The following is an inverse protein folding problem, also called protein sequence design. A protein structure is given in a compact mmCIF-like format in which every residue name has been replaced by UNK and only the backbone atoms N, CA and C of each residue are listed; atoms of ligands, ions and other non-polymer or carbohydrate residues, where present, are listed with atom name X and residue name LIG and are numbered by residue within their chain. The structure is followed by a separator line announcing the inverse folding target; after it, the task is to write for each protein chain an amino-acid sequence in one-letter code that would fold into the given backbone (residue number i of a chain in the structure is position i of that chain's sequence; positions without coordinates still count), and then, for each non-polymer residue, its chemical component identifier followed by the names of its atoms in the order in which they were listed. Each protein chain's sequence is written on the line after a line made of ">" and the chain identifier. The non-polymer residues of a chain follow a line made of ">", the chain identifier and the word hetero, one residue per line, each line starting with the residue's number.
data_IF_129184519302
#
_entry.id   IF_129184519302
#
_cell.length_a   1.000
_cell.length_b   1.000
_cell.length_c   1.000
_cell.angle_alpha   90.00
_cell.angle_beta   90.00
_cell.angle_gamma   90.00
#
_symmetry.space_group_name_H-M   'P 1'
#
loop_
_entity.id
_entity.type
_entity.pdbx_description
1 polymer ?
#
# COMPACT_ATOMS: atom_id res chain seq x y z
N UNK A 1 2.08 -11.51 -5.60
CA UNK A 1 3.85 -11.53 -5.80
C UNK A 1 3.76 -9.85 -4.82
N UNK A 2 3.16 -8.82 -5.10
CA UNK A 2 4.19 -7.68 -5.07
C UNK A 2 3.19 -6.86 -3.59
N UNK A 3 2.08 -7.48 -3.36
CA UNK A 3 1.44 -7.08 -2.10
C UNK A 3 2.33 -7.53 -0.68
N UNK A 4 2.84 -9.22 -1.07
CA UNK A 4 3.51 -9.78 -0.34
C UNK A 4 5.08 -8.94 0.21
N UNK A 5 5.64 -8.20 -1.20
CA UNK A 5 7.10 -7.61 -1.00
C UNK A 5 6.74 -5.95 -0.16
N UNK A 6 5.65 -4.94 -0.57
CA UNK A 6 5.09 -4.33 -0.22
C UNK A 6 5.38 -4.07 1.80
N UNK A 7 4.64 -5.59 2.28
CA UNK A 7 4.37 -5.94 3.56
C UNK A 7 5.25 -6.22 4.25
N UNK A 8 6.53 -6.86 3.29
CA UNK A 8 7.85 -7.74 3.97
C UNK A 8 8.58 -6.44 3.96
N UNK A 9 8.92 -5.00 3.51
CA UNK A 9 9.23 -4.22 3.24
C UNK A 9 8.85 -2.93 4.14
N UNK A 10 7.84 -2.63 4.42
CA UNK A 10 7.04 -2.39 5.51
C UNK A 10 7.88 -2.45 6.89
N UNK A 11 7.11 -3.98 7.12
CA UNK A 11 8.09 -4.96 8.65
C UNK A 11 9.19 -4.74 8.89
N UNK A 12 9.80 -4.80 7.52
CA UNK A 12 11.15 -5.20 7.90
C UNK A 12 11.98 -3.31 8.60
N UNK A 13 11.42 -2.44 8.07
CA UNK A 13 11.51 -0.76 8.30
C UNK A 13 10.96 -0.73 9.85
N UNK A 14 9.79 -1.84 10.58
CA UNK A 14 8.96 -1.36 11.66
C UNK A 14 7.84 -0.24 11.21
N UNK A 15 7.75 -0.26 10.31
CA UNK A 15 6.77 0.58 10.11
C UNK A 15 5.32 0.00 10.38
N UNK A 16 4.26 0.41 10.98
CA UNK A 16 2.81 -0.46 11.76
C UNK A 16 2.06 0.13 10.49
N UNK A 17 1.10 -0.64 9.61
CA UNK A 17 0.31 -0.12 8.78
C UNK A 17 -0.68 -1.95 9.21
N UNK A 18 -2.28 -0.94 8.67
CA UNK A 18 -3.09 -1.76 8.16
C UNK A 18 -2.96 -2.53 6.45
N UNK A 19 -3.80 -4.02 7.15
CA UNK A 19 -3.56 -4.72 5.87
C UNK A 19 -5.03 -4.70 5.35
N UNK A 20 -5.64 -4.27 4.31
CA UNK A 20 -6.97 -4.52 3.56
C UNK A 20 -7.17 -5.30 2.15
N UNK A 21 -7.26 -6.70 2.77
CA UNK A 21 -7.38 -7.84 1.59
C UNK A 21 -8.84 -7.26 0.73
N UNK A 22 -8.94 -6.84 -0.65
CA UNK A 22 -10.05 -6.61 -1.62
C UNK A 22 -10.36 -7.19 -2.05
N UNK A 23 -10.37 -8.77 -2.10
CA UNK A 23 -10.83 -9.92 -2.28
C UNK A 23 -11.93 -10.35 -0.98
N UNK A 24 -11.43 -9.72 0.55
CA UNK A 24 -12.43 -10.18 1.66
C UNK A 24 -13.15 -8.83 2.21
N UNK A 25 -12.70 -7.96 1.68
CA UNK A 25 -13.25 -6.41 2.28
C UNK A 25 -13.45 -5.95 1.15
N UNK A 26 -14.77 -6.28 0.53
CA UNK A 26 -15.81 -5.26 0.09
C UNK A 26 -15.60 -3.43 -0.03
N UNK A 27 -15.38 -2.90 1.50
CA UNK A 27 -15.30 -1.58 1.55
C UNK A 27 -13.66 -1.00 1.00
N UNK A 28 -12.58 -1.85 0.93
CA UNK A 28 -11.68 -1.70 0.53
C UNK A 28 -11.48 -1.59 -1.36
N UNK A 29 -12.49 -2.51 -1.90
CA UNK A 29 -12.28 -2.55 -2.90
C UNK A 29 -13.32 -1.88 -4.01
N UNK A 30 -14.00 -1.09 -3.07
CA UNK A 30 -15.46 -0.05 -3.60
C UNK A 30 -14.02 1.45 -3.35
N UNK A 31 -13.59 1.22 -2.59
CA UNK A 31 -12.20 2.41 -2.09
C UNK A 31 -11.24 2.78 -2.93
N UNK A 32 -10.76 1.41 -3.32
CA UNK A 32 -9.99 1.30 -5.00
C UNK A 32 -10.76 1.85 -6.17
N UNK A 33 -11.99 1.41 -6.28
CA UNK A 33 -12.54 2.02 -7.12
C UNK A 33 -13.14 3.29 -7.21
N UNK A 34 -13.53 3.91 -6.10
CA UNK A 34 -13.80 5.61 -5.95
C UNK A 34 -12.97 6.21 -6.12
N UNK A 35 -11.46 5.47 -5.83
CA UNK A 35 -10.34 6.16 -6.11
C UNK A 35 -9.90 6.47 -7.42
N UNK A 36 -10.49 5.32 -8.76
CA UNK A 36 -9.88 4.99 -10.15
C UNK A 36 -9.08 4.02 -10.13
N UNK A 37 -8.48 3.22 -8.74
CA UNK A 37 -7.63 2.46 -8.98
C UNK A 37 -8.19 1.20 -9.15
N UNK A 38 -7.36 0.15 -10.11
CA UNK A 38 -7.45 -0.87 -10.53
C UNK A 38 -6.88 -2.09 -10.86
N UNK A 39 -4.97 -1.89 -9.45
CA UNK A 39 -4.19 -2.63 -9.71
C UNK A 39 -3.61 -3.26 -8.24
N UNK A 40 -3.88 -3.84 -7.17
CA UNK A 40 -2.80 -3.89 -6.45
C UNK A 40 -1.42 -4.07 -6.31
N UNK A 41 -0.42 -4.42 -5.43
CA UNK A 41 -1.00 -3.45 -4.01
C UNK A 41 -0.59 -1.52 -4.34
N UNK A 42 -1.98 -1.09 -3.59
CA UNK A 42 -1.84 0.36 -3.18
C UNK A 42 -1.78 0.68 -1.86
N UNK A 43 -0.65 1.13 -1.44
CA UNK A 43 -0.44 1.60 0.13
C UNK A 43 -0.77 3.53 0.12
N UNK A 44 -1.42 3.32 0.82
CA UNK A 44 -2.05 4.87 1.42
C UNK A 44 -0.80 5.46 2.46
N UNK A 45 -0.48 6.29 2.32
CA UNK A 45 0.25 6.82 3.59
C UNK A 45 -0.11 8.21 3.38
N UNK A 46 -0.62 8.56 4.35
CA UNK A 46 -1.43 10.30 4.58
C UNK A 46 -2.44 10.38 3.26
N UNK A 47 -2.19 11.32 2.82
CA UNK A 47 -2.72 11.48 1.58
C UNK A 47 -2.13 11.35 0.42
N UNK A 48 -1.06 10.69 0.35
CA UNK A 48 -0.66 9.86 -0.89
C UNK A 48 -0.94 8.66 -1.24
N UNK A 49 -0.48 8.62 -2.47
CA UNK A 49 -1.00 7.26 -3.01
C UNK A 49 0.38 6.78 -3.95
N UNK A 50 0.80 4.89 -3.08
CA UNK A 50 1.63 4.38 -3.72
C UNK A 50 0.68 3.34 -4.48
N UNK A 51 0.91 3.54 -6.02
CA UNK A 51 0.49 1.96 -7.11
C UNK A 51 1.52 1.39 -6.63
N UNK A 52 1.22 -0.08 -6.81
CA UNK A 52 2.37 -1.12 -6.95
C UNK A 52 3.48 -1.24 -5.77
N UNK A 53 4.73 -1.78 -6.20
CA UNK A 53 5.49 -1.84 -5.35
C UNK A 53 6.56 -0.54 -5.48
N UNK A 54 6.93 0.38 -5.03
CA UNK A 54 7.93 1.32 -5.37
C UNK A 54 8.56 1.81 -4.38
N UNK A 55 9.66 1.10 -3.91
CA UNK A 55 10.43 0.83 -2.84
C UNK A 55 10.98 2.43 -2.45
N UNK A 56 11.38 3.31 -3.49
CA UNK A 56 12.25 4.13 -2.82
C UNK A 56 11.20 5.63 -2.44
N UNK A 57 10.03 5.76 -3.70
CA UNK A 57 8.85 6.12 -3.50
C UNK A 57 8.10 6.08 -1.54
N UNK A 58 8.14 4.66 -1.53
CA UNK A 58 8.07 4.01 0.10
C UNK A 58 8.75 4.78 0.63
N UNK A 59 10.37 4.77 0.58
CA UNK A 59 10.84 5.03 1.62
C UNK A 59 10.77 6.56 1.83
N UNK A 60 10.54 6.96 0.27
CA UNK A 60 10.83 9.02 0.68
C UNK A 60 9.72 9.27 0.93
N UNK A 61 8.65 8.79 1.33
CA UNK A 61 7.28 9.02 1.81
C UNK A 61 7.07 8.92 3.81
N UNK A 62 7.82 7.60 3.66
CA UNK A 62 8.03 7.44 5.28
C UNK A 62 9.22 7.82 5.92
N UNK A 63 9.78 8.88 5.11
CA UNK A 63 11.09 9.20 5.83
C UNK A 63 12.16 8.28 6.49
N UNK A 64 11.96 6.97 5.50
CA UNK A 64 13.13 5.83 5.64
C UNK A 64 14.87 5.84 4.72
N UNK A 65 14.66 7.25 4.97
CA UNK A 65 16.42 8.14 4.61
C UNK A 65 17.57 7.01 5.21
#
# INVERSE_FOLDING_TARGET
>A
MFCNRTKEFLSQKGVAFEERDVSQDESALEELQRRGLMTTPVTLIDDDVVVGFDQKKLASLLGLG
#
